data_IF_372400346101
#
_entry.id   IF_372400346101
#
_cell.length_a   1.000
_cell.length_b   1.000
_cell.length_c   1.000
_cell.angle_alpha   90.00
_cell.angle_beta   90.00
_cell.angle_gamma   90.00
#
_symmetry.space_group_name_H-M   'P 1'
#
loop_
_entity.id
_entity.type
_entity.pdbx_description
1 polymer ?
#
# COMPACT_ATOMS: atom_id res chain seq x y z
N UNK A 1 18.37 13.02 13.23
CA UNK A 1 17.32 14.03 12.53
C UNK A 1 16.13 12.99 12.38
N UNK A 2 15.42 12.63 12.69
CA UNK A 2 14.09 11.57 11.91
C UNK A 2 13.20 12.74 11.45
N UNK A 3 13.71 13.33 9.89
CA UNK A 3 12.43 14.08 8.84
C UNK A 3 10.99 13.45 9.23
N UNK A 4 10.26 13.79 9.81
CA UNK A 4 8.62 13.25 10.22
C UNK A 4 8.24 13.51 8.89
N UNK A 5 8.43 12.59 7.59
CA UNK A 5 8.26 12.65 6.06
C UNK A 5 5.98 12.70 6.75
N UNK A 6 5.76 14.12 5.90
CA UNK A 6 4.08 14.54 6.35
C UNK A 6 3.08 13.52 5.07
N UNK A 7 3.26 12.70 5.44
CA UNK A 7 2.15 12.00 4.71
C UNK A 7 0.59 12.67 4.32
N UNK A 8 0.20 13.41 4.98
CA UNK A 8 -0.61 13.76 4.95
C UNK A 8 -1.04 14.68 3.63
N UNK A 9 -0.35 15.37 3.22
CA UNK A 9 0.37 16.47 1.52
C UNK A 9 -0.32 15.50 0.46
N UNK A 10 0.07 14.13 0.87
CA UNK A 10 -0.23 13.03 -0.04
C UNK A 10 -1.47 12.04 0.19
N UNK A 11 -2.67 12.44 0.62
CA UNK A 11 -3.62 12.20 1.12
C UNK A 11 -4.38 13.13 1.12
N UNK A 12 -5.90 12.74 0.62
CA UNK A 12 -7.07 13.47 0.42
C UNK A 12 -7.75 13.47 2.01
N UNK A 13 -8.89 14.56 1.89
CA UNK A 13 -10.04 14.54 3.47
C UNK A 13 -10.40 12.95 3.89
N UNK A 14 -10.59 12.19 2.83
CA UNK A 14 -10.94 10.76 3.49
C UNK A 14 -9.79 9.78 3.74
N UNK A 15 -8.50 10.32 3.69
CA UNK A 15 -7.40 9.65 3.86
C UNK A 15 -6.84 8.46 2.92
N UNK A 16 -7.50 8.85 1.64
CA UNK A 16 -6.53 8.03 0.30
C UNK A 16 -6.20 8.52 0.09
N UNK A 17 -4.83 7.87 -0.52
CA UNK A 17 -3.78 7.87 -1.44
C UNK A 17 -4.16 9.17 -2.38
N UNK A 18 -3.92 10.37 -3.03
CA UNK A 18 -4.20 10.81 -3.66
C UNK A 18 -3.00 11.08 -5.10
N UNK A 19 -2.11 10.88 -4.22
CA UNK A 19 -0.66 10.95 -5.47
C UNK A 19 0.37 10.54 -4.78
N UNK A 20 1.16 9.57 -5.21
CA UNK A 20 2.40 9.03 -4.97
C UNK A 20 3.87 9.81 -5.37
N UNK A 21 4.60 9.57 -3.89
CA UNK A 21 5.55 10.50 -3.98
C UNK A 21 6.80 9.89 -4.75
N UNK A 22 7.37 10.43 -5.34
CA UNK A 22 8.64 10.74 -6.52
C UNK A 22 9.74 9.61 -5.61
N UNK A 23 10.20 10.12 -4.37
CA UNK A 23 11.00 9.76 -3.55
C UNK A 23 11.01 8.61 -2.67
N UNK A 24 11.70 7.64 -2.89
CA UNK A 24 11.53 6.50 -1.47
C UNK A 24 11.27 6.85 -0.15
N UNK A 25 12.13 8.00 0.27
CA UNK A 25 12.11 7.90 2.12
C UNK A 25 10.44 8.91 2.14
N UNK A 26 10.05 9.10 1.29
CA UNK A 26 8.66 10.01 1.37
C UNK A 26 7.06 8.93 0.81
N UNK A 27 7.61 7.66 -0.10
CA UNK A 27 6.97 6.55 -0.41
C UNK A 27 7.12 5.85 0.36
N UNK A 28 7.92 5.00 1.17
CA UNK A 28 7.74 4.33 2.18
C UNK A 28 6.75 4.43 3.47
N UNK A 29 6.63 5.47 3.72
CA UNK A 29 5.26 5.82 4.80
C UNK A 29 4.01 6.16 4.29
N UNK A 30 4.05 6.32 2.68
CA UNK A 30 2.70 6.35 2.09
C UNK A 30 2.25 4.96 1.88
N UNK A 31 3.42 3.77 1.58
CA UNK A 31 2.90 2.74 1.75
C UNK A 31 2.65 1.99 2.97
N UNK A 32 3.25 2.12 3.62
CA UNK A 32 3.34 1.58 5.46
C UNK A 32 1.57 2.24 5.46
N UNK A 33 1.10 3.33 5.06
CA UNK A 33 0.01 3.46 5.85
C UNK A 33 -1.06 2.71 4.81
N UNK A 34 -0.45 2.65 3.85
CA UNK A 34 -1.43 1.55 2.87
C UNK A 34 -1.71 -0.05 3.57
N UNK A 35 -0.69 -0.52 3.67
CA UNK A 35 -0.25 -1.76 4.40
C UNK A 35 -1.00 -2.04 5.56
N UNK A 36 -1.08 -1.00 6.27
CA UNK A 36 -1.58 -0.82 7.60
C UNK A 36 -3.57 -1.16 7.63
N UNK A 37 -3.78 -0.94 6.53
CA UNK A 37 -5.31 -0.80 5.80
C UNK A 37 -5.65 -2.60 6.05
N UNK A 38 -4.52 -3.30 5.65
CA UNK A 38 -4.82 -4.84 5.47
C UNK A 38 -4.39 -5.17 6.70
N UNK A 39 -5.42 -6.50 7.12
CA UNK A 39 -5.24 -7.03 8.14
C UNK A 39 -4.57 -8.08 8.48
N UNK A 40 -3.38 -8.64 9.24
CA UNK A 40 -2.17 -8.91 9.76
C UNK A 40 -2.76 -10.53 10.00
N UNK A 41 -2.29 -11.64 9.55
CA UNK A 41 -2.56 -12.88 9.41
C UNK A 41 -3.60 -13.48 8.50
N UNK A 42 -4.38 -12.42 7.26
CA UNK A 42 -5.20 -12.71 6.86
C UNK A 42 -4.64 -12.53 5.40
N UNK A 43 -5.32 -13.91 4.82
CA UNK A 43 -4.84 -14.05 3.40
C UNK A 43 -5.64 -13.37 2.54
N UNK A 44 -5.56 -12.73 1.50
CA UNK A 44 -6.46 -11.86 0.59
C UNK A 44 -6.31 -12.72 -1.11
N UNK A 45 -7.35 -12.55 -1.61
CA UNK A 45 -7.04 -12.75 -2.95
C UNK A 45 -7.04 -11.52 -3.67
N UNK A 46 -6.22 -12.22 -5.28
CA UNK A 46 -5.81 -10.39 -6.12
C UNK A 46 -7.33 -9.97 -6.34
N UNK A 47 -8.54 -10.35 -6.12
CA UNK A 47 -9.64 -9.53 -6.31
C UNK A 47 -9.69 -8.51 -4.89
N UNK A 48 -9.45 -9.31 -3.81
CA UNK A 48 -9.98 -8.57 -2.40
C UNK A 48 -8.42 -7.55 -2.33
N UNK A 49 -7.59 -7.92 -2.69
CA UNK A 49 -6.48 -6.79 -2.50
C UNK A 49 -6.62 -5.98 -3.82
N UNK A 50 -7.00 -6.15 -5.03
CA UNK A 50 -7.26 -4.66 -5.65
C UNK A 50 -8.51 -3.47 -5.56
N UNK A 51 -9.58 -4.52 -4.67
CA UNK A 51 -10.65 -4.03 -3.77
C UNK A 51 -10.07 -2.59 -2.40
N UNK A 52 -8.84 -3.34 -2.00
CA UNK A 52 -9.23 -2.36 -0.86
C UNK A 52 -8.30 -1.66 -1.24
N UNK A 53 -6.94 -1.40 -2.10
CA UNK A 53 -6.46 -0.93 -2.38
C UNK A 53 -7.12 0.10 -3.25
N UNK A 54 -7.93 0.02 -4.01
CA UNK A 54 -9.08 1.10 -4.70
C UNK A 54 -9.84 1.28 -3.47
N UNK A 55 -10.08 1.15 -2.49
CA UNK A 55 -10.89 1.75 -2.06
C UNK A 55 -10.08 3.32 -0.87
N UNK A 56 -8.51 2.62 -1.11
CA UNK A 56 -7.56 3.13 -0.25
C UNK A 56 -6.66 4.38 -1.36
N UNK A 57 -7.08 4.87 -2.72
CA UNK A 57 -6.65 5.62 -3.09
C UNK A 57 -7.50 6.24 -4.52
N UNK A 58 -6.95 6.79 -5.19
CA UNK A 58 -8.15 8.12 -6.15
C UNK A 58 -7.65 8.15 -7.32
N UNK A 59 -6.61 7.63 -7.94
CA UNK A 59 -5.97 7.73 -8.79
C UNK A 59 -6.04 6.22 -9.86
N UNK A 60 -6.20 5.53 -8.85
CA UNK A 60 -7.16 4.14 -9.76
C UNK A 60 -6.14 3.33 -10.51
N UNK A 61 -4.68 3.73 -9.98
CA UNK A 61 -3.67 2.40 -10.28
C UNK A 61 -3.51 1.49 -9.39
N UNK A 62 -4.20 0.64 -9.35
CA UNK A 62 -3.58 -0.16 -8.06
C UNK A 62 -2.57 -0.99 -8.23
N UNK A 63 -2.23 -1.55 -9.75
CA UNK A 63 -1.38 -2.06 -10.23
C UNK A 63 -0.14 -2.09 -9.73
N UNK A 64 -0.04 0.06 -9.39
CA UNK A 64 1.80 0.30 -9.59
C UNK A 64 2.01 0.09 -7.82
N UNK A 65 0.80 0.38 -6.93
CA UNK A 65 0.62 0.11 -5.99
C UNK A 65 0.81 -1.46 -4.85
N UNK A 66 0.17 -2.32 -5.73
CA UNK A 66 0.21 -3.60 -5.42
C UNK A 66 1.91 -4.15 -5.59
N UNK A 67 2.60 -3.90 -6.59
CA UNK A 67 3.93 -4.05 -7.25
C UNK A 67 4.39 -3.68 -6.39
N UNK A 68 4.79 -2.15 -5.99
CA UNK A 68 5.39 -1.34 -4.83
C UNK A 68 5.26 -1.95 -3.64
N UNK A 69 3.77 -2.39 -3.03
CA UNK A 69 3.74 -3.17 -1.45
C UNK A 69 4.35 -4.47 -1.79
N UNK A 70 4.39 -5.07 -2.64
CA UNK A 70 5.37 -6.09 -2.62
C UNK A 70 6.98 -6.34 -2.80
N UNK A 71 6.97 -5.15 -3.29
CA UNK A 71 8.55 -4.65 -4.00
C UNK A 71 9.59 -4.41 -2.14
N UNK A 72 8.54 -3.49 -1.68
CA UNK A 72 9.05 -3.17 -0.44
C UNK A 72 9.02 -3.68 1.11
N UNK A 73 8.30 -5.45 0.71
CA UNK A 73 8.12 -6.41 1.24
C UNK A 73 7.03 -5.72 2.56
N UNK A 74 5.84 -5.40 1.85
CA UNK A 74 4.89 -5.04 2.93
C UNK A 74 3.75 -5.73 2.87
N UNK A 75 3.25 -6.44 1.59
CA UNK A 75 2.60 -7.89 1.25
C UNK A 75 3.63 -8.66 0.49
N UNK A 76 3.25 -9.74 1.17
CA UNK A 76 3.75 -11.28 0.17
C UNK A 76 2.70 -12.10 -0.45
N UNK A 77 2.87 -12.09 -2.21
CA UNK A 77 2.68 -13.27 -2.54
C UNK A 77 2.89 -14.60 -2.40
N UNK A 78 1.94 -15.17 -2.88
CA UNK A 78 2.28 -17.09 -3.41
C UNK A 78 2.74 -16.83 -4.82
N UNK A 79 3.76 -17.45 -5.25
CA UNK A 79 4.14 -17.60 -6.28
C UNK A 79 2.74 -17.80 -7.82
N UNK A 80 2.26 -18.53 -7.42
CA UNK A 80 1.06 -18.79 -8.23
C UNK A 80 0.14 -17.23 -8.24
N UNK A 81 0.60 -16.17 -8.07
CA UNK A 81 0.17 -14.77 -7.83
C UNK A 81 -1.66 -14.60 -7.35
N UNK A 82 -2.14 -15.85 -6.51
CA UNK A 82 -3.48 -16.16 -6.50
C UNK A 82 -3.99 -15.79 -4.96
N UNK A 83 -2.65 -15.34 -3.93
CA UNK A 83 -3.30 -14.79 -2.89
C UNK A 83 -2.08 -13.88 -2.29
N UNK A 84 -2.41 -12.90 -1.43
CA UNK A 84 -1.61 -11.57 -0.28
C UNK A 84 -1.77 -12.28 0.65
N UNK A 85 -0.58 -11.38 1.41
CA UNK A 85 -0.67 -10.98 3.09
C UNK A 85 0.34 -10.15 3.89
N UNK A 86 -0.33 -9.17 4.64
CA UNK A 86 0.89 -8.25 5.14
C UNK A 86 2.03 -9.13 5.82
N UNK A 87 3.24 -8.42 5.61
CA UNK A 87 4.03 -9.10 6.01
C UNK A 87 4.31 -8.86 7.53
N UNK A 88 4.12 -9.62 8.37
CA UNK A 88 4.62 -9.05 10.08
C UNK A 88 5.77 -9.01 10.23
N UNK A 89 6.63 -8.67 9.68
CA UNK A 89 8.47 -8.46 10.12
C UNK A 89 8.37 -6.91 10.85
#
# INVERSE_FOLDING_TARGET
>A
MQKSTNILQFLNDEGKIKVLPSPNRTKIPVLTYLAGKFEKGKKYSEKEVNHIINENHTFNDYFILRRLLVDYNLLIRTPDGGKYWVNEK
#
